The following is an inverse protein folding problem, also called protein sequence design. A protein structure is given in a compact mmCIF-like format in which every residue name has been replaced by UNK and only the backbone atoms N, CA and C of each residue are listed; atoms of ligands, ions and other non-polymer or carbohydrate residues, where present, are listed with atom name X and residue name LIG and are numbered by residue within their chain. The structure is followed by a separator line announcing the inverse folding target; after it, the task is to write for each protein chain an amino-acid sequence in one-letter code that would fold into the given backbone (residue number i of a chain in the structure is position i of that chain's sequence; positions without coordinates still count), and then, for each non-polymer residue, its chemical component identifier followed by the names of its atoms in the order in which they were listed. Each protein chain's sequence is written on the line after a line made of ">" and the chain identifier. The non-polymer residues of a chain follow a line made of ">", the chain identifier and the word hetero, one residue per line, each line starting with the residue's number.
data_IF_809074840574
#
_entry.id   IF_809074840574
#
_cell.length_a   1.000
_cell.length_b   1.000
_cell.length_c   1.000
_cell.angle_alpha   90.00
_cell.angle_beta   90.00
_cell.angle_gamma   90.00
#
_symmetry.space_group_name_H-M   'P 1'
#
loop_
_entity.id
_entity.type
_entity.pdbx_description
1 polymer ?
#
# COMPACT_ATOMS: atom_id res chain seq x y z
N UNK A 1 0.80 23.15 -11.43
CA UNK A 1 0.86 21.93 -9.95
C UNK A 1 1.48 20.86 -10.77
N UNK A 2 2.04 20.32 -9.68
CA UNK A 2 3.02 18.24 -10.13
C UNK A 2 2.00 17.78 -10.49
N UNK A 3 2.07 16.42 -11.51
CA UNK A 3 0.89 15.49 -11.72
C UNK A 3 0.47 14.85 -10.50
N UNK A 4 1.41 14.78 -9.49
CA UNK A 4 1.36 14.08 -7.90
C UNK A 4 0.25 14.97 -7.57
N UNK A 5 0.31 16.29 -7.18
CA UNK A 5 -0.71 16.85 -6.74
C UNK A 5 -2.47 17.20 -7.75
N UNK A 6 -2.52 16.68 -8.97
CA UNK A 6 -3.30 16.42 -9.89
C UNK A 6 -3.91 15.50 -9.58
N UNK A 7 -3.19 14.31 -9.64
CA UNK A 7 -3.91 12.91 -8.89
C UNK A 7 -4.10 13.19 -7.46
N UNK A 8 -3.60 13.28 -6.84
CA UNK A 8 -4.51 13.72 -5.12
C UNK A 8 -5.59 14.40 -5.02
N UNK A 9 -5.68 15.52 -5.98
CA UNK A 9 -6.81 16.70 -6.10
C UNK A 9 -7.83 15.68 -6.82
N UNK A 10 -7.65 15.35 -7.45
CA UNK A 10 -8.60 14.38 -8.06
C UNK A 10 -9.37 13.12 -7.32
N UNK A 11 -8.43 12.56 -6.64
CA UNK A 11 -8.64 11.36 -6.15
C UNK A 11 -9.71 11.99 -4.55
N UNK A 12 -9.57 13.18 -4.01
CA UNK A 12 -10.17 13.82 -2.98
C UNK A 12 -11.74 14.67 -3.13
N UNK A 13 -11.65 14.31 -4.48
CA UNK A 13 -12.89 14.47 -5.26
C UNK A 13 -13.83 13.72 -4.60
N UNK A 14 -13.46 12.22 -4.14
CA UNK A 14 -14.48 11.26 -4.12
C UNK A 14 -13.96 11.13 -2.48
N UNK A 15 -12.60 11.00 -1.89
CA UNK A 15 -12.24 10.98 -0.32
C UNK A 15 -12.18 11.69 -0.10
N UNK A 16 -13.18 12.64 0.92
CA UNK A 16 -13.31 13.64 1.35
C UNK A 16 -12.93 13.31 3.11
N UNK A 17 -11.81 14.19 2.90
CA UNK A 17 -11.25 13.88 5.06
C UNK A 17 -9.99 12.56 4.53
N UNK A 18 -9.64 12.30 3.68
CA UNK A 18 -8.84 10.91 3.72
C UNK A 18 -7.79 11.39 2.63
N UNK A 19 -7.31 12.73 2.28
CA UNK A 19 -5.77 13.16 1.86
C UNK A 19 -4.47 12.91 2.49
N UNK A 20 -4.09 12.62 3.56
CA UNK A 20 -3.48 11.63 4.46
C UNK A 20 -3.72 10.61 3.76
N UNK A 21 -4.31 9.45 3.82
CA UNK A 21 -4.40 8.35 3.54
C UNK A 21 -4.05 8.09 2.04
N UNK A 22 -4.75 9.12 1.18
CA UNK A 22 -4.48 9.05 -0.49
C UNK A 22 -3.04 9.39 -0.67
N UNK A 23 -1.98 10.65 -0.02
CA UNK A 23 -0.97 10.97 -0.10
C UNK A 23 -0.08 9.82 0.61
N UNK A 24 -0.40 8.82 1.28
CA UNK A 24 0.65 7.68 1.58
C UNK A 24 0.14 6.31 0.63
N UNK A 25 -0.60 6.24 0.10
CA UNK A 25 -0.96 5.17 -1.16
C UNK A 25 -0.37 5.86 -2.31
N UNK A 26 -0.63 7.12 -2.75
CA UNK A 26 0.62 7.65 -3.95
C UNK A 26 2.17 7.49 -3.53
N UNK A 27 1.93 7.86 -2.77
CA UNK A 27 3.81 7.10 -2.45
C UNK A 27 3.77 5.86 -2.54
N UNK A 28 3.48 4.79 -2.00
CA UNK A 28 3.80 3.75 -1.88
C UNK A 28 3.70 3.08 -3.70
N UNK A 29 2.09 3.99 -3.92
CA UNK A 29 2.32 3.71 -6.22
C UNK A 29 3.66 4.03 -6.60
N UNK A 30 4.01 5.65 -6.29
CA UNK A 30 5.23 5.74 -6.49
C UNK A 30 6.58 5.24 -6.36
N UNK A 31 6.31 4.29 -5.10
CA UNK A 31 7.71 3.48 -4.47
C UNK A 31 7.62 2.30 -4.91
N UNK A 32 7.01 1.60 -6.03
CA UNK A 32 6.64 0.40 -6.30
C UNK A 32 6.35 -0.50 -5.42
N UNK A 33 5.56 -0.23 -4.47
CA UNK A 33 5.10 -0.77 -3.11
C UNK A 33 3.76 -1.16 -3.15
N UNK A 34 2.95 -1.99 -2.49
CA UNK A 34 1.66 -2.36 -2.24
C UNK A 34 1.47 -1.75 -0.58
N UNK A 35 0.10 -1.52 -0.86
CA UNK A 35 -0.64 -1.08 0.60
C UNK A 35 -1.79 -2.61 1.25
N UNK A 36 -1.49 -2.10 3.12
CA UNK A 36 -2.74 -2.93 3.09
C UNK A 36 -3.35 -1.85 4.03
N UNK A 37 -4.70 -2.03 3.92
CA UNK A 37 -5.61 -1.00 4.69
C UNK A 37 -6.56 -1.74 5.53
N UNK A 38 -6.02 -1.41 7.00
CA UNK A 38 -6.34 -2.05 7.50
C UNK A 38 -7.96 -1.46 8.87
N UNK A 39 -8.88 -1.69 8.53
CA UNK A 39 -10.11 -0.92 9.09
C UNK A 39 -11.49 -1.44 8.93
N UNK A 40 -12.45 -0.70 9.01
CA UNK A 40 -13.71 -1.36 9.73
C UNK A 40 -14.65 -1.20 8.13
N UNK A 41 -15.60 -2.16 7.84
CA UNK A 41 -16.57 -1.72 6.57
C UNK A 41 -17.12 -0.52 6.04
N UNK A 42 -17.10 0.09 5.04
CA UNK A 42 -17.78 1.10 4.87
C UNK A 42 -16.94 2.74 4.42
N UNK A 43 -15.93 2.44 5.28
CA UNK A 43 -14.77 3.98 4.82
C UNK A 43 -14.44 3.84 3.61
N UNK A 44 -15.03 3.77 2.65
CA UNK A 44 -14.65 4.28 1.20
C UNK A 44 -13.26 3.52 0.84
N UNK A 45 -12.61 2.65 0.97
CA UNK A 45 -11.42 1.63 0.46
C UNK A 45 -12.06 1.52 -1.42
N UNK A 46 -12.73 1.20 -1.52
CA UNK A 46 -13.18 0.45 -3.12
C UNK A 46 -13.27 1.85 -4.06
N UNK A 47 -13.90 3.27 -3.33
CA UNK A 47 -13.82 4.26 -4.15
C UNK A 47 -12.59 4.82 -4.52
N UNK A 48 -12.03 4.55 -3.11
CA UNK A 48 -10.18 5.22 -3.49
C UNK A 48 -9.65 4.34 -3.90
N UNK A 49 -9.51 3.06 -4.32
CA UNK A 49 -8.76 2.32 -5.42
C UNK A 49 -9.19 2.64 -6.88
N UNK A 50 -10.84 3.29 -6.73
CA UNK A 50 -11.46 3.40 -8.15
C UNK A 50 -10.57 4.70 -8.65
N UNK A 51 -10.57 5.97 -8.19
CA UNK A 51 -10.22 6.73 -7.91
C UNK A 51 -9.15 7.26 -8.24
N UNK A 52 -8.26 6.32 -7.77
CA UNK A 52 -6.71 5.79 -8.41
C UNK A 52 -6.35 5.64 -9.73
N UNK A 53 -7.22 4.46 -9.68
CA UNK A 53 -7.05 3.70 -11.07
C UNK A 53 -7.52 4.89 -12.14
N UNK A 54 -8.68 5.60 -12.25
CA UNK A 54 -9.62 6.67 -13.11
C UNK A 54 -8.71 7.82 -13.31
N UNK A 55 -7.83 8.34 -11.70
CA UNK A 55 -6.73 9.24 -12.08
C UNK A 55 -5.16 9.02 -13.02
N UNK A 56 -5.31 7.99 -13.32
CA UNK A 56 -3.95 7.42 -13.93
C UNK A 56 -4.30 6.54 -15.60
N UNK A 57 -5.76 6.43 -15.94
CA UNK A 57 -5.91 5.83 -16.70
C UNK A 57 -5.60 4.42 -16.82
N UNK A 58 -5.22 3.85 -15.67
CA UNK A 58 -5.01 2.43 -15.19
C UNK A 58 -6.87 1.99 -14.95
N UNK A 59 -6.15 0.62 -15.38
CA UNK A 59 -7.46 -0.34 -15.35
C UNK A 59 -7.34 -1.13 -13.75
N UNK A 60 -8.82 -1.41 -13.35
CA UNK A 60 -9.27 -1.10 -11.81
C UNK A 60 -9.87 -3.02 -12.22
N UNK A 61 -9.24 -3.45 -10.96
CA UNK A 61 -10.19 -4.74 -10.64
C UNK A 61 -10.28 -4.69 -8.84
N UNK A 62 -11.47 -6.07 -8.82
CA UNK A 62 -11.69 -5.94 -7.52
C UNK A 62 -11.61 -7.10 -7.55
N UNK A 63 -11.05 -7.77 -6.58
CA UNK A 63 -11.25 -9.17 -5.86
C UNK A 63 -11.40 -9.69 -4.68
N UNK A 64 -12.96 -10.43 -4.60
CA UNK A 64 -13.46 -10.44 -2.98
C UNK A 64 -12.76 -11.61 -2.53
N UNK A 65 -12.19 -11.40 -1.13
CA UNK A 65 -11.56 -12.51 -1.05
C UNK A 65 -13.01 -13.26 -0.18
N UNK A 66 -12.60 -14.44 -0.46
CA UNK A 66 -13.91 -15.89 0.35
C UNK A 66 -13.37 -17.08 0.54
N UNK A 67 -13.81 -17.82 1.59
CA UNK A 67 -13.15 -19.19 1.78
C UNK A 67 -12.99 -20.41 0.85
N UNK A 68 -13.84 -19.85 -0.41
CA UNK A 68 -13.92 -20.84 -1.68
C UNK A 68 -13.34 -20.56 -2.80
N UNK A 69 -12.69 -18.98 -2.87
CA UNK A 69 -11.79 -18.87 -3.55
C UNK A 69 -10.60 -19.25 -4.32
N UNK A 70 -10.72 -19.59 -5.35
CA UNK A 70 -9.11 -20.14 -5.64
C UNK A 70 -7.89 -19.36 -6.12
N UNK A 71 -6.81 -20.12 -6.25
CA UNK A 71 -5.84 -19.13 -6.77
C UNK A 71 -6.00 -19.27 -8.41
N UNK A 72 -6.30 -19.96 -9.27
CA UNK A 72 -6.99 -19.62 -10.52
C UNK A 72 -8.10 -18.57 -10.75
N UNK A 73 -9.12 -18.15 -9.83
CA UNK A 73 -10.00 -17.07 -10.23
C UNK A 73 -9.09 -15.93 -10.10
N UNK A 74 -7.77 -15.75 -9.54
CA UNK A 74 -7.18 -14.68 -9.03
C UNK A 74 -6.11 -14.73 -10.55
N UNK A 75 -5.17 -15.68 -10.80
CA UNK A 75 -4.75 -15.43 -11.33
C UNK A 75 -4.52 -16.07 -13.06
N UNK A 76 -5.53 -16.54 -13.48
CA UNK A 76 -6.49 -17.14 -14.07
C UNK A 76 -5.93 -18.40 -14.53
N UNK A 77 -6.43 -18.92 -15.87
CA UNK A 77 -6.75 -20.49 -16.13
C UNK A 77 -6.21 -20.57 -17.65
N UNK A 78 -5.78 -21.61 -17.64
CA UNK A 78 -6.15 -22.70 -19.35
C UNK A 78 -7.63 -23.00 -19.49
N UNK A 79 -8.23 -22.59 -20.32
CA UNK A 79 -9.56 -23.25 -21.26
C UNK A 79 -9.51 -23.69 -22.79
N UNK A 80 -10.12 -25.17 -22.82
CA UNK A 80 -10.11 -25.22 -24.55
C UNK A 80 -11.00 -24.89 -24.50
N UNK A 81 -10.87 -24.09 -26.26
CA UNK A 81 -11.79 -23.46 -26.74
C UNK A 81 -11.95 -24.36 -28.12
N UNK A 82 -12.86 -24.89 -28.13
CA UNK A 82 -13.89 -26.28 -28.67
C UNK A 82 -13.76 -25.23 -30.47
N UNK A 83 -13.54 -24.34 -30.36
CA UNK A 83 -13.84 -23.43 -31.81
C UNK A 83 -12.47 -23.62 -32.45
N UNK A 84 -11.46 -23.06 -32.04
CA UNK A 84 -10.13 -23.28 -32.19
C UNK A 84 -9.44 -24.61 -32.15
N UNK A 85 -9.79 -25.62 -31.40
CA UNK A 85 -9.33 -27.09 -30.70
C UNK A 85 -7.75 -26.42 -29.82
N UNK A 86 -8.06 -25.65 -29.22
CA UNK A 86 -6.80 -25.43 -28.77
C UNK A 86 -7.23 -24.75 -27.10
N UNK A 87 -6.16 -24.89 -26.15
CA UNK A 87 -5.95 -24.09 -24.59
C UNK A 87 -5.47 -22.61 -25.01
N UNK A 88 -6.64 -21.60 -24.51
CA UNK A 88 -6.11 -20.48 -24.73
C UNK A 88 -6.22 -19.91 -22.86
N UNK A 89 -5.24 -19.54 -23.05
CA UNK A 89 -4.96 -18.55 -21.58
C UNK A 89 -6.10 -17.49 -21.23
N UNK A 90 -7.03 -17.51 -20.43
CA UNK A 90 -8.00 -16.54 -19.81
C UNK A 90 -7.37 -16.12 -18.31
N UNK A 91 -7.06 -14.72 -18.76
CA UNK A 91 -6.49 -13.98 -17.88
C UNK A 91 -6.98 -13.69 -16.66
N UNK A 92 -6.79 -13.97 -15.65
CA UNK A 92 -7.19 -13.17 -14.46
C UNK A 92 -7.72 -12.00 -13.69
N UNK A 93 -8.24 -11.60 -12.54
CA UNK A 93 -8.43 -10.31 -12.50
C UNK A 93 -7.16 -9.56 -11.89
N UNK A 94 -5.61 -10.33 -11.26
CA UNK A 94 -4.37 -10.08 -11.47
C UNK A 94 -4.22 -8.88 -12.39
N UNK A 95 -4.49 -9.06 -13.62
CA UNK A 95 -3.54 -8.05 -14.88
C UNK A 95 -4.32 -7.13 -14.96
N UNK A 96 -4.78 -6.35 -13.72
CA UNK A 96 -5.22 -5.09 -13.53
C UNK A 96 -4.29 -3.94 -12.89
N UNK A 97 -3.99 -2.54 -13.24
CA UNK A 97 -2.86 -1.72 -12.84
C UNK A 97 -3.18 -1.50 -11.36
N UNK A 98 -4.71 -1.48 -10.83
CA UNK A 98 -4.97 -1.40 -9.55
C UNK A 98 -5.81 -2.15 -9.29
N UNK A 99 -5.14 -3.14 -8.37
CA UNK A 99 -6.45 -4.11 -7.47
C UNK A 99 -6.53 -3.51 -5.82
N UNK A 100 -8.03 -3.73 -5.93
CA UNK A 100 -8.30 -4.00 -4.73
C UNK A 100 -8.91 -5.51 -4.15
N UNK A 101 -7.88 -5.88 -3.45
CA UNK A 101 -8.23 -7.32 -2.86
C UNK A 101 -8.86 -7.13 -1.34
N UNK A 102 -10.13 -7.19 -1.55
CA UNK A 102 -11.18 -7.12 -0.70
C UNK A 102 -11.14 -8.05 0.52
N UNK A 103 -11.13 -8.06 2.14
CA UNK A 103 -11.08 -8.95 2.87
C UNK A 103 -9.95 -9.76 3.06
N UNK A 104 -8.80 -9.67 2.45
CA UNK A 104 -7.45 -10.56 2.04
C UNK A 104 -7.74 -11.81 3.12
N UNK A 105 -7.89 -11.68 4.20
CA UNK A 105 -7.75 -12.84 5.06
C UNK A 105 -9.46 -13.60 5.80
N UNK A 106 -9.56 -13.56 4.74
CA UNK A 106 -11.05 -14.23 4.77
C UNK A 106 -10.51 -15.58 3.33
N UNK A 107 -9.54 -15.57 2.76
CA UNK A 107 -8.69 -17.21 1.55
C UNK A 107 -8.42 -17.36 2.55
N UNK A 108 -8.12 -18.80 1.88
CA UNK A 108 -7.37 -19.79 2.33
C UNK A 108 -5.57 -19.12 2.44
N UNK A 109 -5.08 -19.74 3.12
CA UNK A 109 -3.58 -19.28 2.99
C UNK A 109 -2.41 -19.71 1.44
N UNK A 110 -3.29 -20.57 0.87
CA UNK A 110 -2.83 -20.68 -0.57
C UNK A 110 -3.26 -19.82 -1.70
N UNK A 111 -4.50 -18.74 -1.55
CA UNK A 111 -5.05 -18.44 -1.96
C UNK A 111 -3.80 -16.89 -2.13
N UNK A 112 -4.25 -16.36 -0.60
CA UNK A 112 -3.28 -15.39 0.06
C UNK A 112 -1.75 -15.58 -1.02
N UNK A 113 -1.38 -16.51 -0.85
CA UNK A 113 -0.22 -16.55 -1.67
C UNK A 113 0.11 -16.92 -2.99
N UNK A 114 -1.20 -16.88 -3.84
CA UNK A 114 -1.36 -16.70 -5.06
C UNK A 114 -0.85 -15.45 -5.46
N UNK A 115 -2.01 -14.20 -4.50
CA UNK A 115 -1.83 -12.98 -5.22
C UNK A 115 0.06 -12.26 -4.32
N UNK A 116 0.00 -13.03 -3.19
CA UNK A 116 1.38 -12.68 -2.54
C UNK A 116 2.95 -12.83 -3.18
N UNK A 117 2.03 -13.98 -4.77
CA UNK A 117 3.24 -14.39 -5.73
C UNK A 117 3.34 -13.42 -6.43
N UNK A 118 2.44 -12.82 -7.02
CA UNK A 118 2.09 -12.03 -8.17
C UNK A 118 2.59 -10.76 -7.31
N UNK A 119 2.77 -10.28 -6.67
CA UNK A 119 2.95 -8.73 -5.95
C UNK A 119 4.69 -8.80 -5.58
N UNK A 120 4.99 -9.90 -5.30
CA UNK A 120 6.69 -9.96 -5.50
C UNK A 120 7.40 -10.04 -6.81
N UNK A 121 6.88 -10.91 -7.58
CA UNK A 121 7.50 -11.47 -8.59
C UNK A 121 7.28 -10.23 -9.89
N UNK A 122 5.87 -9.48 -9.82
CA UNK A 122 5.64 -9.04 -10.83
C UNK A 122 5.58 -9.50 -12.28
N UNK A 123 4.50 -10.83 -11.82
CA UNK A 123 4.33 -11.84 -12.87
C UNK A 123 3.38 -12.92 -12.10
N UNK A 124 2.69 -13.40 -13.32
CA UNK A 124 1.98 -14.70 -13.05
C UNK A 124 2.33 -15.86 -13.59
N UNK A 125 2.49 -17.14 -12.83
CA UNK A 125 3.17 -18.56 -13.58
C UNK A 125 2.06 -18.91 -13.31
N UNK A 126 1.05 -20.09 -14.93
CA UNK A 126 0.38 -20.56 -14.74
C UNK A 126 1.01 -22.19 -16.01
N UNK A 127 0.66 -22.97 -15.02
CA UNK A 127 1.34 -24.17 -16.08
C UNK A 127 2.94 -24.19 -16.66
N UNK A 128 3.33 -23.77 -15.86
CA UNK A 128 5.02 -23.35 -16.41
C UNK A 128 5.42 -22.19 -16.94
N UNK A 129 4.34 -21.62 -17.84
CA UNK A 129 4.55 -20.10 -18.30
C UNK A 129 4.21 -19.12 -17.43
N UNK A 130 5.06 -18.28 -17.97
CA UNK A 130 5.00 -16.66 -17.41
C UNK A 130 4.38 -15.96 -17.99
N UNK A 131 3.94 -15.28 -17.52
CA UNK A 131 3.05 -13.47 -17.98
C UNK A 131 3.20 -12.81 -16.74
N UNK A 132 4.33 -11.16 -17.45
CA UNK A 132 4.61 -10.08 -16.38
C UNK A 132 2.94 -9.52 -16.13
N UNK A 133 3.00 -8.75 -15.81
CA UNK A 133 2.10 -7.94 -15.21
C UNK A 133 2.65 -6.23 -15.33
N UNK A 134 1.46 -5.87 -16.00
CA UNK A 134 1.53 -4.29 -16.67
C UNK A 134 1.94 -3.08 -15.28
N UNK A 135 2.97 -2.34 -15.50
CA UNK A 135 3.26 -1.35 -14.65
C UNK A 135 2.29 0.14 -15.16
N UNK A 136 1.78 1.15 -14.03
CA UNK A 136 1.72 0.29 -12.97
C UNK A 136 1.35 -0.73 -12.52
N UNK A 137 1.90 -1.40 -11.32
CA UNK A 137 1.21 -2.80 -11.07
C UNK A 137 1.08 -2.74 -9.27
N UNK A 138 -0.57 -2.33 -8.82
CA UNK A 138 -0.11 -2.17 -6.79
C UNK A 138 -1.45 -2.84 -6.64
N UNK A 139 -1.43 -3.56 -5.36
CA UNK A 139 -2.59 -4.23 -4.83
C UNK A 139 -2.87 -3.29 -3.53
N UNK A 140 -4.18 -2.50 -3.50
CA UNK A 140 -4.30 -2.36 -1.77
C UNK A 140 -5.19 -3.48 -1.28
N UNK A 141 -4.59 -4.22 -0.89
CA UNK A 141 -5.58 -5.35 0.04
C UNK A 141 -6.11 -4.17 1.02
N UNK A 142 -7.35 -5.01 1.56
CA UNK A 142 -7.86 -4.80 2.67
C UNK A 142 -7.90 -5.58 3.93
N UNK A 143 -8.12 -5.58 5.31
CA UNK A 143 -8.34 -6.35 6.22
C UNK A 143 -8.91 -5.92 7.39
N UNK A 144 -10.20 -6.62 7.41
CA UNK A 144 -11.18 -6.31 8.89
C UNK A 144 -10.63 -6.77 10.32
N UNK A 145 -9.40 -6.34 11.26
CA UNK A 145 -9.12 -6.63 12.40
C UNK A 145 -10.08 -6.76 13.35
N UNK A 146 -11.33 -6.63 13.33
CA UNK A 146 -12.86 -6.84 14.08
C UNK A 146 -12.94 -8.84 13.76
N UNK A 147 -13.22 -8.80 12.92
CA UNK A 147 -14.00 -10.24 12.27
C UNK A 147 -12.62 -11.57 12.00
N UNK A 148 -12.55 -12.12 13.45
CA UNK A 148 -11.67 -13.17 13.62
C UNK A 148 -12.44 -14.43 13.35
N UNK A 149 -13.58 -14.30 13.45
CA UNK A 149 -14.16 -15.57 13.53
C UNK A 149 -14.08 -16.17 11.45
N UNK A 150 -13.42 -17.55 11.45
CA UNK A 150 -13.81 -18.07 9.95
C UNK A 150 -12.37 -17.39 9.25
N UNK A 151 -12.01 -16.40 9.66
CA UNK A 151 -10.61 -15.58 9.24
C UNK A 151 -8.99 -16.52 9.05
N UNK A 152 -8.00 -16.25 8.35
CA UNK A 152 -6.86 -17.17 8.18
C UNK A 152 -5.66 -15.71 8.11
N UNK A 153 -5.07 -15.51 9.26
CA UNK A 153 -4.28 -14.27 9.55
C UNK A 153 -3.36 -14.37 8.70
N UNK A 154 -2.75 -12.93 8.03
CA UNK A 154 -1.55 -13.12 7.24
C UNK A 154 -0.42 -13.24 7.90
N UNK A 155 0.74 -14.14 7.67
CA UNK A 155 1.81 -14.67 8.77
C UNK A 155 2.75 -13.21 8.71
N UNK A 156 3.65 -13.13 9.47
CA UNK A 156 4.32 -11.45 9.38
C UNK A 156 5.34 -11.67 7.86
N UNK A 157 5.75 -12.73 7.37
CA UNK A 157 6.94 -12.94 6.30
C UNK A 157 5.60 -12.41 5.33
N UNK A 158 4.86 -12.49 5.48
CA UNK A 158 3.62 -12.35 4.02
C UNK A 158 3.54 -10.88 4.04
N UNK A 159 3.30 -10.33 5.61
CA UNK A 159 2.88 -8.94 6.10
C UNK A 159 3.91 -7.81 5.28
N UNK A 160 5.23 -8.59 5.32
CA UNK A 160 6.55 -7.55 4.82
C UNK A 160 6.29 -7.37 3.29
N UNK A 161 5.64 -7.84 2.43
CA UNK A 161 5.24 -7.82 1.20
C UNK A 161 4.99 -6.62 0.82
N UNK A 162 3.65 -6.29 2.13
CA UNK A 162 2.92 -4.87 2.17
C UNK A 162 4.19 -3.56 2.03
N UNK A 163 4.45 -2.59 1.52
CA UNK A 163 5.30 -1.35 1.63
C UNK A 163 4.66 -0.63 2.73
N UNK A 164 3.53 -0.46 3.04
CA UNK A 164 2.77 0.69 4.13
C UNK A 164 1.55 -0.31 4.30
N UNK A 165 1.18 -0.44 5.94
CA UNK A 165 -0.09 -1.20 6.26
C UNK A 165 -0.44 0.82 7.05
N UNK A 166 -2.30 1.09 6.73
CA UNK A 166 -2.19 2.08 6.77
C UNK A 166 -3.75 2.07 7.15
N UNK A 167 -3.97 2.62 8.08
CA UNK A 167 -5.44 2.77 9.09
C UNK A 167 -6.09 3.77 8.59
N UNK A 168 -7.09 3.45 7.31
CA UNK A 168 -7.97 4.87 7.29
C UNK A 168 -9.02 5.67 8.19
N UNK A 169 -8.97 5.24 9.56
CA UNK A 169 -10.04 5.60 10.42
C UNK A 169 -11.39 6.22 9.94
N UNK A 170 -12.66 6.61 11.31
CA UNK A 170 -13.48 7.18 10.72
C UNK A 170 -13.53 8.58 9.87
N UNK A 171 -13.98 9.58 9.46
CA UNK A 171 -14.00 10.52 9.08
C UNK A 171 -14.30 11.08 10.00
N UNK A 172 -14.00 12.78 10.08
CA UNK A 172 -14.11 13.48 11.15
C UNK A 172 -15.66 13.99 11.24
N UNK A 173 -16.71 14.67 11.88
CA UNK A 173 -17.61 15.11 11.82
C UNK A 173 -17.76 15.39 10.70
N UNK A 174 -17.25 17.23 10.39
CA UNK A 174 -17.19 17.53 9.42
C UNK A 174 -17.41 17.41 7.80
N UNK A 175 -16.12 16.38 8.15
CA UNK A 175 -16.02 15.48 6.51
C UNK A 175 -17.09 14.81 6.15
N UNK A 176 -17.74 13.80 7.49
CA UNK A 176 -19.34 13.63 7.21
C UNK A 176 -20.27 14.20 6.99
N UNK A 177 -20.30 15.45 7.22
CA UNK A 177 -21.34 16.48 6.84
C UNK A 177 -21.15 16.37 5.23
N UNK A 178 -19.79 16.76 5.26
CA UNK A 178 -19.46 17.33 3.36
C UNK A 178 -19.71 16.16 2.28
N UNK A 179 -19.86 14.51 3.05
CA UNK A 179 -19.78 13.47 2.33
C UNK A 179 -21.57 13.53 1.65
N UNK A 180 -22.53 13.38 3.08
CA UNK A 180 -23.84 13.56 2.64
C UNK A 180 -24.48 14.70 2.01
N UNK A 181 -23.73 15.98 1.90
CA UNK A 181 -24.19 17.14 1.18
C UNK A 181 -23.83 16.65 -0.14
N UNK A 182 -22.25 15.92 -0.52
CA UNK A 182 -22.44 15.75 -2.24
C UNK A 182 -23.47 14.80 -2.25
N UNK A 183 -23.80 13.82 -1.51
CA UNK A 183 -24.85 12.88 -2.15
C UNK A 183 -25.67 13.21 -2.65
N UNK A 184 -26.41 14.39 -1.49
CA UNK A 184 -27.63 15.27 -2.49
C UNK A 184 -27.44 15.35 -3.37
N UNK A 185 -26.63 16.27 -3.78
CA UNK A 185 -26.55 16.62 -4.96
C UNK A 185 -25.75 16.24 -6.03
N UNK A 186 -25.38 14.84 -6.05
CA UNK A 186 -24.79 14.45 -7.40
C UNK A 186 -24.08 13.25 -7.45
N UNK A 187 -23.85 12.09 -8.01
CA UNK A 187 -22.94 10.95 -7.44
C UNK A 187 -21.42 11.52 -7.65
N UNK A 188 -20.89 11.31 -6.40
CA UNK A 188 -19.36 12.10 -7.02
C UNK A 188 -18.62 11.17 -7.98
N UNK A 189 -18.89 10.41 -8.19
CA UNK A 189 -18.45 9.24 -8.86
C UNK A 189 -17.94 9.74 -10.68
N UNK A 190 -19.20 10.61 -10.80
CA UNK A 190 -19.19 11.46 -11.95
C UNK A 190 -17.69 12.61 -12.48
N UNK A 191 -17.76 12.91 -11.26
CA UNK A 191 -16.86 13.86 -11.33
C UNK A 191 -15.25 13.85 -11.39
N UNK A 192 -15.03 12.21 -11.62
CA UNK A 192 -13.43 11.47 -11.75
C UNK A 192 -13.14 12.03 -13.17
N UNK A 193 -12.26 12.37 -13.86
CA UNK A 193 -11.59 12.22 -15.07
C UNK A 193 -9.75 12.12 -14.88
N UNK A 194 -9.34 11.42 -16.15
CA UNK A 194 -8.03 11.31 -16.28
C UNK A 194 -7.22 12.24 -15.86
N UNK A 195 -6.12 12.27 -15.27
CA UNK A 195 -5.35 13.39 -14.90
C UNK A 195 -4.11 13.48 -15.43
N UNK A 196 -3.82 12.22 -15.32
CA UNK A 196 -2.29 11.15 -15.44
C UNK A 196 -2.48 9.77 -16.40
N UNK A 197 -1.38 9.12 -16.83
CA UNK A 197 -1.43 8.39 -17.58
C UNK A 197 -0.74 7.03 -16.84
N UNK A 198 -0.54 5.99 -17.15
CA UNK A 198 0.27 4.57 -16.52
C UNK A 198 2.00 5.03 -16.86
N UNK A 199 1.92 5.96 -17.78
CA UNK A 199 3.10 6.41 -18.04
C UNK A 199 3.77 7.10 -17.44
N UNK A 200 2.63 8.49 -17.14
CA UNK A 200 3.59 9.50 -16.22
C UNK A 200 3.38 8.72 -14.78
N UNK A 201 3.02 7.82 -14.23
CA UNK A 201 3.26 6.93 -12.81
C UNK A 201 5.10 6.75 -12.95
N UNK A 202 4.90 5.52 -13.87
CA UNK A 202 6.70 4.89 -14.78
C UNK A 202 7.45 5.92 -14.19
N UNK A 203 7.70 7.48 -15.10
CA UNK A 203 8.20 8.80 -14.85
C UNK A 203 8.84 8.87 -13.43
N UNK A 204 7.38 9.44 -12.83
CA UNK A 204 7.30 10.00 -11.10
C UNK A 204 8.23 8.60 -10.74
N UNK A 205 8.02 7.26 -10.48
CA UNK A 205 8.89 6.61 -10.21
C UNK A 205 10.05 6.38 -10.56
N UNK A 206 10.73 6.92 -11.85
CA UNK A 206 11.98 6.86 -12.17
C UNK A 206 12.95 8.47 -11.52
N UNK A 207 11.68 9.40 -11.38
CA UNK A 207 12.30 10.71 -10.76
C UNK A 207 12.45 10.56 -9.08
N UNK A 208 11.46 10.08 -8.74
CA UNK A 208 11.34 9.75 -6.97
C UNK A 208 12.99 8.78 -6.42
N UNK A 209 12.97 8.29 -7.31
CA UNK A 209 15.07 7.60 -7.28
C UNK A 209 15.54 8.26 -7.43
N UNK A 210 15.97 9.66 -7.71
CA UNK A 210 16.60 11.00 -7.84
C UNK A 210 16.48 11.49 -6.77
N UNK A 211 15.72 11.25 -5.82
CA UNK A 211 15.34 12.31 -5.15
C UNK A 211 16.44 12.16 -4.02
N UNK A 212 16.81 13.43 -3.43
CA UNK A 212 18.26 13.02 -2.86
C UNK A 212 17.86 12.77 -0.80
N UNK A 213 18.89 12.22 -0.79
CA UNK A 213 18.35 11.74 0.45
C UNK A 213 19.98 11.91 1.27
N UNK A 214 20.54 12.92 2.12
CA UNK A 214 21.96 13.38 3.00
C UNK A 214 22.16 11.55 3.81
N UNK A 215 23.87 11.83 3.23
CA UNK A 215 23.95 10.34 4.10
C UNK A 215 23.66 10.39 5.73
N UNK A 216 23.65 11.48 6.20
CA UNK A 216 23.21 11.58 7.97
C UNK A 216 21.31 10.81 8.17
N UNK A 217 20.89 10.83 7.06
CA UNK A 217 19.30 10.36 7.18
C UNK A 217 19.31 9.10 6.92
N UNK A 218 20.36 8.53 6.14
CA UNK A 218 20.61 6.89 5.90
C UNK A 218 21.22 6.23 6.82
N UNK A 219 21.81 6.97 7.68
CA UNK A 219 22.43 6.45 9.36
C UNK A 219 21.47 6.62 10.24
N UNK A 220 20.40 7.49 10.01
CA UNK A 220 18.71 8.32 11.05
C UNK A 220 18.17 6.91 10.72
N UNK A 221 17.89 6.39 9.93
CA UNK A 221 16.90 5.61 9.27
C UNK A 221 17.53 4.11 9.67
N UNK A 222 18.84 3.78 9.76
CA UNK A 222 19.40 2.30 9.99
C UNK A 222 19.55 2.37 11.60
N UNK A 223 19.96 3.41 12.29
CA UNK A 223 19.49 3.55 13.83
C UNK A 223 18.25 3.25 14.39
N UNK A 224 17.16 4.12 13.76
CA UNK A 224 15.48 3.62 14.16
C UNK A 224 15.70 2.13 14.03
N UNK A 225 15.50 1.68 12.92
CA UNK A 225 15.54 0.33 12.43
C UNK A 225 16.19 -0.71 13.52
N UNK A 226 17.60 -0.35 14.39
CA UNK A 226 18.55 -1.12 15.10
C UNK A 226 17.22 -0.58 16.63
N UNK A 227 17.14 0.66 17.03
CA UNK A 227 16.58 0.63 18.05
C UNK A 227 15.09 -0.40 18.39
N UNK A 228 14.63 -0.62 17.07
CA UNK A 228 13.37 -1.01 17.49
C UNK A 228 13.63 -2.97 17.53
N UNK A 229 15.02 -3.34 17.04
CA UNK A 229 16.06 -4.93 17.74
C UNK A 229 16.29 -4.73 18.85
N UNK A 230 16.28 -3.83 19.96
CA UNK A 230 16.65 -3.57 21.12
C UNK A 230 15.50 -3.33 22.06
N UNK A 231 14.53 -3.34 21.82
CA UNK A 231 13.74 -3.24 22.43
C UNK A 231 13.12 -4.34 23.35
N UNK A 232 12.78 -4.88 24.63
CA UNK A 232 12.19 -5.45 25.10
C UNK A 232 11.25 -6.23 25.15
N UNK A 233 10.33 -5.72 24.40
CA UNK A 233 8.86 -5.76 24.38
C UNK A 233 9.26 -6.39 22.72
N UNK A 234 10.06 -6.40 22.00
CA UNK A 234 10.41 -6.87 20.47
C UNK A 234 11.08 -8.06 20.21
N UNK A 235 10.60 -9.21 19.92
CA UNK A 235 10.69 -10.20 19.53
C UNK A 235 11.90 -10.33 18.27
N UNK A 236 11.49 -10.03 17.27
CA UNK A 236 12.35 -9.63 15.65
C UNK A 236 11.96 -7.77 15.35
N UNK A 237 12.63 -7.41 15.39
CA UNK A 237 12.47 -5.85 15.10
C UNK A 237 12.57 -6.07 12.90
N UNK A 238 12.54 -4.44 13.11
CA UNK A 238 12.89 -4.40 11.43
C UNK A 238 13.95 -4.37 10.36
N UNK A 239 13.38 -5.64 9.93
CA UNK A 239 14.49 -6.37 8.81
C UNK A 239 15.25 -5.39 7.78
N UNK A 240 16.59 -5.72 7.19
CA UNK A 240 17.11 -4.81 6.14
C UNK A 240 16.07 -4.56 4.66
N UNK A 241 15.26 -5.72 4.77
CA UNK A 241 14.12 -4.98 4.03
C UNK A 241 13.44 -4.22 4.47
N UNK A 242 12.98 -3.96 5.40
CA UNK A 242 12.31 -2.89 5.84
C UNK A 242 12.71 -1.39 6.21
N UNK A 243 14.30 -1.58 6.36
CA UNK A 243 15.14 -0.21 5.98
C UNK A 243 15.13 0.11 4.59
N UNK A 244 15.19 -0.69 3.73
CA UNK A 244 15.07 -0.47 1.94
C UNK A 244 14.03 0.52 2.01
N UNK A 245 12.63 -0.94 2.42
CA UNK A 245 10.91 0.10 2.13
C UNK A 245 11.04 1.20 2.77
N UNK A 246 11.55 1.69 3.43
CA UNK A 246 11.46 3.31 4.28
C UNK A 246 12.25 4.06 3.43
N UNK A 247 13.35 3.83 3.00
CA UNK A 247 14.42 4.45 1.95
C UNK A 247 13.57 4.96 0.70
N UNK A 248 12.30 3.93 0.07
CA UNK A 248 12.24 4.17 -1.32
C UNK A 248 11.00 5.15 -0.63
N UNK A 249 10.39 4.56 0.30
CA UNK A 249 8.94 5.26 0.63
C UNK A 249 9.40 7.22 0.75
N UNK A 250 10.73 7.18 1.82
CA UNK A 250 10.79 8.45 2.16
C UNK A 250 11.14 9.24 0.72
N UNK A 251 11.67 8.71 -0.61
CA UNK A 251 11.99 9.52 -1.33
C UNK A 251 10.75 9.91 -2.08
N UNK A 252 9.48 8.99 -2.25
CA UNK A 252 8.48 8.41 -2.99
C UNK A 252 7.89 9.59 -2.45
N UNK A 253 7.76 10.34 -1.06
CA UNK A 253 6.95 10.84 0.14
C UNK A 253 7.09 12.46 -0.51
N UNK A 254 8.43 12.62 -0.35
CA UNK A 254 9.09 13.89 -0.87
C UNK A 254 9.24 14.21 -1.89
N UNK A 255 9.09 13.38 -2.64
CA UNK A 255 8.49 13.47 -4.29
C UNK A 255 7.05 13.78 -4.43
N UNK A 256 6.79 13.22 -3.99
CA UNK A 256 4.93 13.76 -3.56
C UNK A 256 4.76 14.90 -3.00
N UNK A 257 5.43 15.34 -2.01
CA UNK A 257 5.69 16.78 -1.01
C UNK A 257 5.99 17.92 -2.48
N UNK A 258 6.41 17.36 -3.33
CA UNK A 258 7.41 18.52 -4.42
C UNK A 258 8.67 18.79 -4.05
N UNK A 259 9.30 17.96 -3.32
CA UNK A 259 10.73 18.34 -2.98
C UNK A 259 11.81 17.27 -3.51
N UNK A 260 12.78 17.73 -4.40
CA UNK A 260 14.09 16.86 -4.62
C UNK A 260 14.61 16.32 -3.22
N UNK A 261 14.13 16.27 -2.19
CA UNK A 261 15.38 15.76 -1.17
C UNK A 261 13.96 15.58 0.15
N UNK A 262 14.88 14.64 0.90
CA UNK A 262 14.04 14.00 2.18
C UNK A 262 14.30 14.56 3.56
N UNK A 263 13.74 15.16 4.21
CA UNK A 263 13.83 15.56 5.81
C UNK A 263 13.32 14.26 6.59
N UNK A 264 13.51 15.02 8.23
CA UNK A 264 14.07 13.60 9.09
C UNK A 264 12.16 13.78 9.28
N UNK A 265 11.11 14.92 9.29
CA UNK A 265 9.78 14.75 9.78
C UNK A 265 9.43 13.41 8.27
N UNK A 266 9.91 13.48 7.53
CA UNK A 266 9.26 12.16 6.17
C UNK A 266 9.15 10.70 6.99
N UNK A 267 10.53 10.53 7.70
CA UNK A 267 10.50 9.59 7.98
C UNK A 267 9.99 9.44 9.44
N UNK A 268 9.86 10.65 9.92
CA UNK A 268 9.28 9.92 11.24
C UNK A 268 7.59 10.00 10.99
N UNK A 269 6.97 10.50 10.19
CA UNK A 269 5.70 10.59 9.23
C UNK A 269 5.44 9.02 8.89
N UNK A 270 6.66 8.26 8.59
CA UNK A 270 6.39 6.79 7.61
C UNK A 270 6.76 5.68 8.71
N UNK A 271 7.39 6.17 9.62
CA UNK A 271 8.10 5.26 10.34
C UNK A 271 6.74 4.48 10.93
N UNK A 272 5.50 4.58 11.40
CA UNK A 272 4.41 3.82 11.95
C UNK A 272 3.94 2.92 10.75
N UNK A 273 3.43 3.64 10.04
CA UNK A 273 3.25 3.13 8.55
C UNK A 273 3.66 2.02 8.34
N UNK A 274 5.13 2.28 8.16
CA UNK A 274 6.26 1.76 7.08
C UNK A 274 6.99 0.09 7.91
N UNK A 275 6.72 0.10 9.25
CA UNK A 275 7.47 -0.87 9.89
C UNK A 275 6.64 -1.19 11.26
N UNK A 276 5.43 -0.71 11.64
CA UNK A 276 4.58 -1.36 12.92
C UNK A 276 4.43 -2.88 12.20
N UNK A 277 3.91 -3.08 10.99
CA UNK A 277 3.19 -4.52 10.56
C UNK A 277 4.59 -5.49 10.29
N UNK A 278 6.13 -4.87 10.70
CA UNK A 278 7.11 -5.85 10.10
C UNK A 278 7.75 -5.85 11.33
N UNK A 279 7.45 -5.41 12.50
CA UNK A 279 7.83 -6.54 13.77
C UNK A 279 6.98 -6.93 15.03
N UNK A 280 7.69 -7.81 15.20
CA UNK A 280 7.07 -9.33 16.23
C UNK A 280 7.38 -8.91 17.47
N UNK A 281 6.07 -9.12 18.51
CA UNK A 281 6.37 -8.88 19.99
C UNK A 281 6.80 -9.89 20.31
N UNK A 282 7.02 -9.88 21.24
CA UNK A 282 7.51 -11.15 22.24
C UNK A 282 6.16 -11.75 22.95
N UNK A 283 6.14 -13.19 23.18
CA UNK A 283 5.18 -13.83 24.00
C UNK A 283 5.01 -12.95 25.53
N UNK A 284 3.43 -12.36 25.44
CA UNK A 284 3.42 -11.94 26.83
C UNK A 284 2.79 -10.33 26.92
N UNK A 285 3.69 -9.79 25.47
CA UNK A 285 3.13 -8.32 25.24
C UNK A 285 2.60 -8.32 24.04
N UNK A 286 1.81 -9.25 23.74
CA UNK A 286 1.09 -9.60 22.38
C UNK A 286 -0.54 -8.56 22.74
N UNK A 287 -0.74 -8.66 23.39
CA UNK A 287 -2.00 -7.89 23.92
C UNK A 287 -1.93 -6.58 24.69
N UNK A 288 -1.00 -5.88 24.98
CA UNK A 288 -0.02 -5.04 25.64
C UNK A 288 -0.16 -3.53 24.92
N UNK A 289 1.12 -3.97 23.98
CA UNK A 289 1.25 -2.66 23.04
C UNK A 289 0.64 -2.94 22.12
N UNK A 290 0.08 -1.20 21.37
CA UNK A 290 0.29 -1.45 19.86
C UNK A 290 1.72 -1.05 19.23
N UNK A 291 1.63 -2.14 18.32
CA UNK A 291 2.78 -2.33 17.32
C UNK A 291 3.57 -0.73 17.16
N UNK A 292 2.50 0.66 16.47
CA UNK A 292 2.36 1.28 15.98
C UNK A 292 3.15 2.08 16.87
N UNK A 293 2.56 2.50 18.24
CA UNK A 293 3.24 2.88 19.62
C UNK A 293 4.32 2.62 19.91
N UNK A 294 4.63 1.25 19.88
CA UNK A 294 6.29 0.97 19.72
C UNK A 294 6.76 1.60 18.62
N UNK A 295 6.90 2.00 17.60
CA UNK A 295 7.50 2.55 16.67
C UNK A 295 8.01 4.06 16.92
N UNK A 296 6.60 4.80 17.19
CA UNK A 296 6.47 5.80 17.36
C UNK A 296 7.72 6.38 18.96
N UNK A 297 7.50 5.20 20.13
CA UNK A 297 8.45 5.19 20.83
C UNK A 297 10.03 5.81 20.63
N UNK A 298 10.23 4.61 19.77
CA UNK A 298 11.45 4.57 19.29
C UNK A 298 11.60 5.79 18.20
N UNK A 299 11.25 6.33 17.55
CA UNK A 299 11.08 7.61 16.63
C UNK A 299 11.42 8.72 17.73
N UNK A 300 10.41 9.20 19.18
CA UNK A 300 10.56 10.25 19.68
C UNK A 300 11.89 9.82 20.55
N UNK A 301 12.45 8.80 20.93
CA UNK A 301 13.56 8.42 22.09
C UNK A 301 14.73 8.49 20.88
N UNK A 302 14.73 8.64 19.73
CA UNK A 302 16.19 8.53 18.72
C UNK A 302 16.52 10.06 18.27
N UNK A 303 17.89 10.40 18.80
CA UNK A 303 18.28 11.53 18.62
C UNK A 303 17.95 12.23 16.86
N UNK A 304 17.00 13.41 16.44
CA UNK A 304 17.70 13.57 15.15
C UNK A 304 18.37 14.48 14.65
N UNK A 305 18.63 13.83 13.65
CA UNK A 305 20.25 14.38 13.23
C UNK A 305 20.00 16.40 13.03
N UNK A 306 21.35 16.94 13.45
CA UNK A 306 20.64 18.62 13.58
C UNK A 306 21.86 19.78 13.14
N UNK A 307 22.95 18.44 12.01
CA UNK A 307 23.76 19.43 11.30
C UNK A 307 23.24 20.22 10.50
N UNK A 308 24.28 21.44 10.22
CA UNK A 308 24.38 22.08 8.79
C UNK A 308 24.35 21.27 7.61
N UNK A 309 23.23 20.77 7.06
CA UNK A 309 23.00 20.60 5.72
C UNK A 309 23.75 20.90 5.11
N UNK A 310 24.81 21.19 4.73
CA UNK A 310 25.71 21.28 3.11
C UNK A 310 24.57 20.69 1.85
N UNK A 311 24.45 20.68 1.34
CA UNK A 311 24.61 19.80 0.32
C UNK A 311 25.71 19.42 -0.87
#
# INVERSE_FOLDING_TARGET
>A
MSKASDILDNVSKENVGKRNVSDLVLTSIIAGGHVLLEDVPGTGKTMMAKAFAKSIDGQFSRIQFTPDLLPSDITGVHVFNQKEGEFVFRRGPVFANVILADEINRATPRTQSALLECMEEHQVTVDGEYSKLEEPFVVIATQNPIETAGTYQLPEAQLDRFLMKINMGYPKKDDEVLILNRFLKEDPSKGLSTVATCEDIAVMKEEAKNVYVHPVLIDYIVELARMTRQQDNVSIGVSPRGTLGMLNAARAYAYVAGRDYVVPEDIKILAPVVWAHRIVLQTGYMNMDNKEQIIEHVVNNTAVPTEDWKR
#
